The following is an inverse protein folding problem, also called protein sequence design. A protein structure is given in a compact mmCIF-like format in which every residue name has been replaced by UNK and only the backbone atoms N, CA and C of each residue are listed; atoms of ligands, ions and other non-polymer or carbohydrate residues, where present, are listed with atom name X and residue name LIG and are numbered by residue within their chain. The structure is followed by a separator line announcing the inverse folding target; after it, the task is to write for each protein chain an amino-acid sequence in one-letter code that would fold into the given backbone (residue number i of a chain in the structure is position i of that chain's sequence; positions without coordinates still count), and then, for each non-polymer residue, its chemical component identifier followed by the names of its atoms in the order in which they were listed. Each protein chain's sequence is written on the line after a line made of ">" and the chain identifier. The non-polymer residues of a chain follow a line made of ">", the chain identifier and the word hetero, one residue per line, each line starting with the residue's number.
data_IF_746939091209
#
_entry.id   IF_746939091209
#
_cell.length_a   1.000
_cell.length_b   1.000
_cell.length_c   1.000
_cell.angle_alpha   90.00
_cell.angle_beta   90.00
_cell.angle_gamma   90.00
#
_symmetry.space_group_name_H-M   'P 1'
#
loop_
_entity.id
_entity.type
_entity.pdbx_description
1 polymer ?
#
# COMPACT_ATOMS: atom_id res chain seq x y z
N UNK A 1 -4.37 -14.32 38.20
CA UNK A 1 -5.13 -14.58 36.87
C UNK A 1 -4.59 -13.34 35.89
N UNK A 2 -3.92 -13.81 35.15
CA UNK A 2 -3.39 -13.06 33.93
C UNK A 2 -4.67 -12.91 33.00
N UNK A 3 -5.05 -11.49 32.70
CA UNK A 3 -6.11 -11.04 31.45
C UNK A 3 -6.01 -12.16 30.28
N UNK A 4 -6.50 -13.20 29.86
CA UNK A 4 -5.83 -13.50 28.48
C UNK A 4 -6.78 -12.57 27.17
N UNK A 5 -5.95 -11.17 27.26
CA UNK A 5 -6.97 -10.40 26.55
C UNK A 5 -5.63 -10.23 25.08
N UNK A 6 -5.34 -11.14 24.20
CA UNK A 6 -4.08 -10.80 23.16
C UNK A 6 -4.30 -9.22 22.43
N UNK A 7 -3.12 -9.12 21.93
CA UNK A 7 -2.89 -7.73 21.50
C UNK A 7 -3.79 -7.49 20.27
N UNK A 8 -4.17 -6.49 19.88
CA UNK A 8 -5.00 -6.54 18.83
C UNK A 8 -4.26 -5.78 17.51
N UNK A 9 -4.46 -6.60 16.49
CA UNK A 9 -3.79 -6.82 15.56
C UNK A 9 -5.04 -6.22 14.21
N UNK A 10 -5.67 -5.16 14.39
CA UNK A 10 -6.90 -5.02 13.54
C UNK A 10 -6.13 -4.15 11.86
N UNK A 11 -5.27 -3.39 12.65
CA UNK A 11 -4.95 -3.25 11.63
C UNK A 11 -4.40 -3.91 10.37
N UNK A 12 -3.97 -5.62 10.85
CA UNK A 12 -3.84 -6.12 9.45
C UNK A 12 -5.35 -6.78 9.49
N UNK A 13 -5.71 -7.75 10.39
CA UNK A 13 -7.41 -7.97 10.42
C UNK A 13 -8.07 -7.80 10.90
N UNK A 14 -9.38 -7.58 10.73
CA UNK A 14 -10.31 -6.99 11.95
C UNK A 14 -10.68 -7.89 12.83
N UNK A 15 -10.46 -7.70 13.68
CA UNK A 15 -10.93 -8.64 15.19
C UNK A 15 -9.75 -9.96 15.48
N UNK A 16 -8.54 -9.48 14.88
CA UNK A 16 -7.26 -10.29 14.72
C UNK A 16 -7.20 -10.39 16.54
N UNK A 17 -6.55 -10.91 17.42
CA UNK A 17 -5.76 -11.04 18.00
C UNK A 17 -4.62 -11.74 18.71
N UNK A 18 -3.49 -11.36 18.94
CA UNK A 18 -2.27 -12.72 19.36
C UNK A 18 -2.04 -12.27 20.33
N UNK A 19 -1.57 -13.15 21.21
CA UNK A 19 -0.73 -13.51 22.48
C UNK A 19 0.56 -13.16 22.01
N UNK A 20 1.65 -12.48 23.09
CA UNK A 20 2.52 -12.19 23.16
C UNK A 20 3.50 -13.41 22.83
N UNK A 21 3.38 -14.37 22.89
CA UNK A 21 4.28 -15.54 22.44
C UNK A 21 4.30 -15.81 21.16
N UNK A 22 3.07 -15.63 20.21
CA UNK A 22 2.49 -15.90 18.87
C UNK A 22 3.07 -14.95 18.24
N UNK A 23 3.09 -13.46 18.75
CA UNK A 23 3.83 -12.28 18.27
C UNK A 23 5.34 -12.73 18.13
N UNK A 24 6.01 -13.38 19.23
CA UNK A 24 7.02 -13.43 18.98
C UNK A 24 8.02 -14.52 17.99
N UNK A 25 6.80 -15.48 18.09
CA UNK A 25 7.37 -17.12 17.34
C UNK A 25 7.42 -16.69 15.74
N UNK A 26 5.63 -15.93 15.42
CA UNK A 26 5.71 -14.97 14.26
C UNK A 26 7.01 -14.21 13.71
N UNK A 27 7.61 -13.22 14.42
CA UNK A 27 8.14 -12.24 14.26
C UNK A 27 9.86 -13.53 13.66
N UNK A 28 10.57 -14.22 14.66
CA UNK A 28 10.95 -14.77 14.10
C UNK A 28 10.83 -16.04 12.85
N UNK A 29 9.80 -16.41 13.05
CA UNK A 29 9.35 -17.17 11.84
C UNK A 29 9.48 -16.08 10.20
N UNK A 30 8.90 -14.92 10.39
CA UNK A 30 8.83 -14.52 9.10
C UNK A 30 10.53 -13.80 9.13
N UNK A 31 11.23 -13.24 10.03
CA UNK A 31 12.66 -13.13 9.72
C UNK A 31 13.50 -14.20 9.08
N UNK A 32 13.31 -15.53 9.55
CA UNK A 32 14.10 -16.56 8.93
C UNK A 32 13.75 -16.42 7.27
N UNK A 33 12.35 -16.85 7.09
CA UNK A 33 11.80 -17.07 5.72
C UNK A 33 12.57 -15.82 5.07
N UNK A 34 12.68 -14.29 5.44
CA UNK A 34 13.01 -13.91 4.43
C UNK A 34 14.57 -13.36 4.50
N UNK A 35 14.71 -13.88 5.57
CA UNK A 35 17.03 -14.06 5.32
C UNK A 35 16.87 -15.79 4.21
N UNK A 36 16.32 -16.54 4.26
CA UNK A 36 16.65 -17.71 3.61
C UNK A 36 16.59 -17.16 2.22
N UNK A 37 15.30 -16.00 1.88
CA UNK A 37 15.33 -15.47 0.65
C UNK A 37 16.45 -14.28 0.25
N UNK A 38 17.58 -13.89 0.86
CA UNK A 38 18.32 -12.84 1.12
C UNK A 38 17.02 -11.21 0.98
N UNK A 39 16.21 -11.73 1.62
CA UNK A 39 15.43 -10.61 1.74
C UNK A 39 15.34 -9.91 2.48
N UNK A 40 14.97 -8.37 3.02
CA UNK A 40 14.30 -7.53 4.18
C UNK A 40 12.87 -7.41 3.77
N UNK A 41 12.33 -6.67 5.06
CA UNK A 41 11.00 -5.70 5.07
C UNK A 41 11.48 -4.26 4.54
N UNK A 42 10.80 -3.91 3.79
CA UNK A 42 10.10 -2.49 3.20
C UNK A 42 9.09 -1.97 3.23
N UNK A 43 9.22 -1.13 4.23
CA UNK A 43 7.80 -0.42 4.52
C UNK A 43 7.61 1.09 3.97
N UNK A 44 6.72 1.24 3.16
CA UNK A 44 6.24 2.40 2.13
C UNK A 44 5.02 3.11 2.43
N UNK A 45 5.46 4.12 2.74
CA UNK A 45 4.21 5.34 2.77
C UNK A 45 4.10 5.73 0.97
N UNK A 46 2.27 6.17 1.22
CA UNK A 46 1.86 6.20 -0.49
C UNK A 46 2.01 7.70 -0.77
N UNK A 47 1.04 9.25 -0.37
CA UNK A 47 1.11 10.52 -0.49
C UNK A 47 2.65 10.89 -0.43
N UNK A 48 3.04 11.70 -1.38
CA UNK A 48 4.12 12.36 -1.52
C UNK A 48 5.61 11.38 -1.52
N UNK A 49 5.25 9.92 -1.12
CA UNK A 49 6.24 8.79 -1.73
C UNK A 49 5.79 7.93 -2.84
N UNK A 50 4.63 7.33 -3.04
CA UNK A 50 4.79 6.61 -4.21
C UNK A 50 4.32 7.30 -5.56
N UNK A 51 3.08 8.33 -4.59
CA UNK A 51 1.83 8.87 -5.71
C UNK A 51 1.68 10.20 -4.99
N UNK A 52 1.12 10.83 -5.77
CA UNK A 52 0.47 12.25 -4.98
C UNK A 52 -1.22 12.22 -5.95
N UNK A 53 -1.84 12.61 -4.32
CA UNK A 53 -3.21 12.78 -4.71
C UNK A 53 -3.64 14.34 -4.27
N UNK A 54 -4.54 14.54 -5.09
CA UNK A 54 -5.38 15.95 -5.10
C UNK A 54 -7.00 15.68 -5.08
N UNK A 55 -8.02 16.05 -4.36
CA UNK A 55 -9.24 16.49 -4.58
C UNK A 55 -10.00 17.55 -4.81
N UNK A 56 -10.87 16.87 -6.30
CA UNK A 56 -11.14 17.59 -7.82
C UNK A 56 -11.72 18.71 -6.74
N UNK A 57 -12.31 19.15 -5.76
CA UNK A 57 -12.85 20.19 -5.11
C UNK A 57 -11.74 21.44 -4.65
N UNK A 58 -10.20 20.75 -4.81
CA UNK A 58 -8.73 21.70 -4.51
C UNK A 58 -8.36 22.11 -6.13
N UNK A 59 -8.34 21.42 -6.77
CA UNK A 59 -8.10 21.35 -8.23
C UNK A 59 -7.93 23.05 -8.87
N UNK A 60 -7.23 23.87 -9.54
CA UNK A 60 -7.09 25.04 -9.82
C UNK A 60 -8.02 24.96 -11.35
N UNK A 61 -8.68 26.06 -11.75
CA UNK A 61 -8.96 26.37 -13.51
C UNK A 61 -7.96 25.69 -14.56
N UNK A 62 -6.54 25.64 -14.03
CA UNK A 62 -5.90 25.47 -15.21
C UNK A 62 -5.40 23.88 -15.22
N UNK A 63 -5.70 23.21 -13.86
CA UNK A 63 -5.56 21.63 -13.68
C UNK A 63 -7.17 20.90 -13.90
N UNK A 64 -8.29 21.53 -14.53
CA UNK A 64 -9.33 21.17 -14.64
C UNK A 64 -9.08 20.27 -15.93
N UNK A 65 -8.41 20.45 -16.60
CA UNK A 65 -8.60 19.39 -17.75
C UNK A 65 -7.43 18.46 -17.58
N UNK A 66 -7.33 17.95 -16.44
CA UNK A 66 -6.51 16.88 -16.21
C UNK A 66 -7.50 15.88 -16.36
N UNK A 67 -8.68 15.83 -15.22
CA UNK A 67 -9.79 14.91 -15.31
C UNK A 67 -10.32 13.99 -16.66
N UNK A 68 -9.79 15.04 -17.84
CA UNK A 68 -10.03 14.21 -19.13
C UNK A 68 -8.75 13.70 -19.98
N UNK A 69 -7.97 13.80 -19.08
CA UNK A 69 -6.77 12.97 -19.59
C UNK A 69 -6.28 11.80 -19.00
N UNK A 70 -7.23 11.46 -17.95
CA UNK A 70 -7.11 10.13 -16.98
C UNK A 70 -6.74 8.75 -18.17
N UNK A 71 -5.90 7.98 -17.30
CA UNK A 71 -5.37 6.69 -18.06
C UNK A 71 -6.39 5.63 -17.68
N UNK A 72 -7.41 5.74 -17.13
CA UNK A 72 -8.31 5.23 -16.73
C UNK A 72 -8.28 3.08 -17.18
N UNK A 73 -7.87 3.51 -18.70
CA UNK A 73 -8.16 2.37 -19.65
C UNK A 73 -6.66 1.97 -19.98
N UNK A 74 -6.06 2.25 -19.58
CA UNK A 74 -4.40 1.89 -19.79
C UNK A 74 -3.89 1.57 -18.55
N UNK A 75 -3.00 0.23 -18.49
CA UNK A 75 -2.30 -0.99 -17.78
C UNK A 75 -1.05 0.29 -17.52
N UNK A 76 -0.61 0.86 -18.34
CA UNK A 76 0.60 1.78 -18.48
C UNK A 76 0.09 3.15 -17.86
N UNK A 77 -0.71 3.46 -17.57
CA UNK A 77 -1.30 4.67 -17.10
C UNK A 77 -0.93 5.44 -15.63
N UNK A 78 -0.83 6.69 -15.58
CA UNK A 78 0.10 7.46 -14.46
C UNK A 78 -0.78 8.38 -13.55
N UNK A 79 -2.13 8.17 -14.41
CA UNK A 79 -2.88 9.28 -14.24
C UNK A 79 -4.13 9.16 -13.58
N UNK A 80 -5.10 8.50 -12.60
CA UNK A 80 -6.39 7.55 -12.69
C UNK A 80 -7.20 8.97 -11.36
N UNK A 81 -8.85 8.64 -11.91
CA UNK A 81 -9.18 8.79 -11.01
C UNK A 81 -9.75 7.89 -9.51
N UNK A 82 -9.50 8.15 -8.34
CA UNK A 82 -10.41 7.66 -7.30
C UNK A 82 -11.85 7.88 -6.97
N UNK A 83 -12.48 7.49 -6.96
CA UNK A 83 -14.01 7.53 -6.14
C UNK A 83 -14.82 8.94 -6.69
N UNK A 84 -14.32 9.15 -8.25
CA UNK A 84 -14.98 10.35 -8.74
C UNK A 84 -14.60 11.86 -7.72
N UNK A 85 -13.78 11.72 -6.70
CA UNK A 85 -13.64 12.59 -6.52
C UNK A 85 -11.89 13.14 -5.71
N UNK A 86 -11.01 11.64 -6.35
CA UNK A 86 -9.86 11.90 -6.15
C UNK A 86 -8.84 12.27 -7.57
N UNK A 87 -8.07 13.18 -7.71
CA UNK A 87 -6.81 12.69 -9.13
C UNK A 87 -5.46 11.85 -8.43
N UNK A 88 -5.16 10.93 -8.78
CA UNK A 88 -3.83 10.11 -8.38
C UNK A 88 -3.19 9.94 -9.34
N UNK A 89 -1.80 10.87 -8.99
CA UNK A 89 -0.60 10.50 -9.84
C UNK A 89 0.38 9.62 -9.40
N UNK A 90 0.42 8.55 -10.31
CA UNK A 90 1.42 7.76 -9.90
C UNK A 90 3.30 8.52 -9.70
N UNK A 91 3.86 8.12 -9.08
CA UNK A 91 5.33 8.73 -9.24
C UNK A 91 6.42 8.15 -10.26
N UNK A 92 6.89 9.04 -11.25
CA UNK A 92 7.62 8.30 -12.75
C UNK A 92 8.17 7.07 -12.11
N UNK A 93 8.20 5.94 -12.74
CA UNK A 93 8.95 4.43 -12.79
C UNK A 93 8.47 3.50 -11.36
N UNK A 94 7.27 4.34 -10.83
CA UNK A 94 7.16 3.38 -9.38
C UNK A 94 6.54 1.90 -9.47
N UNK A 95 6.34 1.77 -10.80
CA UNK A 95 6.02 0.05 -11.24
C UNK A 95 7.66 -0.41 -11.02
N UNK A 96 8.18 0.53 -11.79
CA UNK A 96 9.58 -0.44 -12.14
C UNK A 96 10.29 -0.44 -10.51
N UNK A 97 10.21 0.40 -9.92
CA UNK A 97 11.02 0.78 -8.96
C UNK A 97 10.06 -0.54 -7.64
N UNK A 98 8.75 -0.85 -7.71
CA UNK A 98 8.65 -2.03 -6.70
C UNK A 98 8.89 -3.23 -7.59
N UNK A 99 9.12 -3.66 -8.70
CA UNK A 99 9.13 -4.78 -9.68
C UNK A 99 11.07 -4.69 -8.95
N UNK A 100 11.85 -3.93 -9.04
CA UNK A 100 13.44 -4.11 -8.64
C UNK A 100 13.55 -4.56 -7.12
N UNK A 101 12.74 -3.51 -6.43
CA UNK A 101 12.65 -3.62 -4.80
C UNK A 101 12.48 -5.03 -4.56
N UNK A 102 11.33 -5.81 -5.13
CA UNK A 102 11.02 -7.05 -4.74
C UNK A 102 11.81 -8.29 -4.77
N UNK A 103 12.86 -7.49 -6.13
CA UNK A 103 13.84 -8.84 -5.67
C UNK A 103 15.03 -8.96 -4.03
N UNK A 104 14.32 -7.77 -3.93
CA UNK A 104 15.59 -7.54 -2.65
C UNK A 104 14.97 -7.21 -1.13
N UNK A 105 13.25 -7.18 -1.46
CA UNK A 105 12.62 -7.14 -0.12
C UNK A 105 11.24 -7.74 -0.27
N UNK A 106 10.48 -7.94 0.76
CA UNK A 106 8.97 -7.77 1.32
C UNK A 106 8.46 -6.53 1.50
N UNK A 107 7.19 -6.09 0.38
CA UNK A 107 6.82 -4.96 0.23
C UNK A 107 6.08 -4.75 0.97
N UNK A 108 5.44 -3.81 2.12
CA UNK A 108 4.60 -3.58 2.91
C UNK A 108 4.17 -1.55 2.33
N UNK A 109 3.08 -1.39 2.60
CA UNK A 109 2.51 -0.42 2.20
C UNK A 109 2.00 0.26 3.98
N UNK A 110 2.47 1.40 4.37
CA UNK A 110 1.86 1.80 5.55
C UNK A 110 1.69 2.84 4.95
N UNK A 111 -0.18 3.60 5.43
CA UNK A 111 -0.48 4.84 5.13
C UNK A 111 -1.79 5.24 6.47
N UNK A 112 -1.44 6.39 6.10
CA UNK A 112 -2.63 7.57 7.33
C UNK A 112 -4.12 7.08 6.56
N UNK A 113 -4.03 6.90 5.11
CA UNK A 113 -5.44 7.25 4.71
C UNK A 113 -6.51 5.88 4.98
N UNK A 114 -7.55 6.07 4.77
CA UNK A 114 -8.43 4.87 4.85
C UNK A 114 -7.87 3.33 4.35
N UNK A 115 -8.56 2.54 4.60
CA UNK A 115 -8.05 1.33 4.60
C UNK A 115 -8.65 0.68 3.01
N UNK A 116 -10.11 1.74 2.68
CA UNK A 116 -10.57 1.22 1.61
C UNK A 116 -9.79 2.15 0.64
N UNK A 117 -9.82 3.58 1.07
CA UNK A 117 -8.91 4.27 -0.40
C UNK A 117 -6.98 3.47 -0.40
N UNK A 118 -6.62 3.51 0.39
CA UNK A 118 -5.13 2.52 0.40
C UNK A 118 -5.03 1.30 -0.38
N UNK A 119 -6.24 0.38 -0.42
CA UNK A 119 -6.84 -0.83 -1.32
C UNK A 119 -7.11 0.01 -2.23
N UNK A 120 -7.68 0.77 -2.72
CA UNK A 120 -7.83 1.07 -4.14
C UNK A 120 -6.21 1.93 -4.86
N UNK A 121 -5.74 2.61 -4.65
CA UNK A 121 -4.46 2.95 -5.12
C UNK A 121 -3.48 1.92 -5.03
N UNK A 122 -3.58 0.72 -3.97
CA UNK A 122 -2.45 -0.44 -4.44
C UNK A 122 -3.04 -1.04 -5.27
N UNK A 123 -4.52 -1.11 -5.93
CA UNK A 123 -4.55 -1.57 -7.42
C UNK A 123 -3.94 -0.86 -8.81
N UNK A 124 -3.70 0.64 -8.92
CA UNK A 124 -3.20 1.21 -9.70
C UNK A 124 -1.31 1.04 -9.47
N UNK A 125 -0.85 0.99 -7.81
CA UNK A 125 0.20 0.60 -8.23
C UNK A 125 0.64 -0.66 -8.62
N UNK A 126 -0.01 -1.78 -8.08
CA UNK A 126 0.09 -3.28 -8.45
C UNK A 126 -1.36 -4.29 -9.22
N UNK A 127 -1.75 -3.64 -10.14
CA UNK A 127 -2.66 -4.42 -10.79
C UNK A 127 -3.10 -5.70 -10.96
N UNK A 128 -1.58 -6.42 -11.05
CA UNK A 128 -1.58 -7.95 -11.11
C UNK A 128 -1.33 -8.24 -9.45
N UNK A 129 -1.05 -7.79 -7.86
CA UNK A 129 -0.94 -8.15 -6.79
C UNK A 129 -0.16 -8.56 -6.44
N UNK A 130 1.18 -8.69 -7.32
CA UNK A 130 2.58 -9.31 -6.79
C UNK A 130 3.47 -9.00 -5.63
N UNK A 131 3.32 -7.52 -5.22
CA UNK A 131 3.74 -6.50 -4.56
C UNK A 131 3.60 -6.69 -3.28
N UNK A 132 1.76 -6.49 -2.92
CA UNK A 132 1.52 -5.75 -1.64
C UNK A 132 0.14 -6.78 -0.92
N UNK A 133 -0.32 -7.93 -1.89
CA UNK A 133 -1.73 -8.40 -1.59
C UNK A 133 -1.95 -7.78 -0.24
N UNK A 134 -1.91 -8.92 0.99
CA UNK A 134 -2.31 -8.37 2.39
C UNK A 134 -1.70 -7.74 3.34
N UNK A 135 -0.54 -6.96 2.68
CA UNK A 135 0.51 -6.01 3.35
C UNK A 135 0.24 -4.63 3.16
N UNK A 136 -1.06 -4.25 3.60
CA UNK A 136 -1.64 -2.98 3.92
C UNK A 136 -1.87 -2.90 4.99
N UNK A 137 -1.39 -1.64 5.87
CA UNK A 137 -1.55 -1.08 7.00
C UNK A 137 -2.14 0.48 7.12
N UNK A 138 -3.02 0.46 7.26
CA UNK A 138 -4.19 1.83 7.17
C UNK A 138 -5.66 1.57 7.99
#
# INVERSE_FOLDING_TARGET
>A
MVSDCGIRFDYIFDGLRLTLDEISRLKVANSNKLFAQKKLHLVLDLDHTLLHSKAFKKLTPDELYLKKQTDSNTSDGSLFVLDDAYLVKLRPFVRTFLKEASSMFEIYVCSMGSRYCVKKVAEFLDPEGNFFDSRIIA
#
